data_IF_030466492966
#
_entry.id   IF_030466492966
#
_cell.length_a   1.000
_cell.length_b   1.000
_cell.length_c   1.000
_cell.angle_alpha   90.00
_cell.angle_beta   90.00
_cell.angle_gamma   90.00
#
_symmetry.space_group_name_H-M   'P 1'
#
loop_
_entity.id
_entity.type
_entity.pdbx_description
1 polymer ?
#
# COMPACT_ATOMS: atom_id res chain seq x y z
N UNK A 1 -20.65 4.30 15.63
CA UNK A 1 -20.79 4.09 14.30
C UNK A 1 -19.67 5.58 13.17
N UNK A 2 -19.92 6.77 14.10
CA UNK A 2 -19.07 7.78 13.37
C UNK A 2 -17.90 7.16 13.47
N UNK A 3 -17.18 7.19 14.47
CA UNK A 3 -15.87 6.56 14.48
C UNK A 3 -14.71 5.79 13.52
N UNK A 4 -15.52 5.38 13.25
CA UNK A 4 -14.77 3.69 12.14
C UNK A 4 -14.75 4.75 10.71
N UNK A 5 -15.69 5.54 10.50
CA UNK A 5 -16.41 6.44 9.39
C UNK A 5 -14.96 7.51 8.77
N UNK A 6 -14.58 8.05 10.15
CA UNK A 6 -14.04 8.76 10.24
C UNK A 6 -12.30 8.54 9.93
N UNK A 7 -12.09 7.25 10.80
CA UNK A 7 -10.72 6.49 10.76
C UNK A 7 -10.46 5.98 9.51
N UNK A 8 -11.65 5.39 8.70
CA UNK A 8 -11.36 5.03 7.81
C UNK A 8 -11.42 6.17 6.56
N UNK A 9 -11.99 7.26 6.00
CA UNK A 9 -11.70 8.71 5.38
C UNK A 9 -10.48 8.89 5.69
N UNK A 10 -9.82 9.08 6.68
CA UNK A 10 -8.40 9.23 7.31
C UNK A 10 -6.96 8.37 6.60
N UNK A 11 -7.67 7.54 6.93
CA UNK A 11 -6.77 6.31 6.00
C UNK A 11 -6.42 6.25 4.45
N UNK A 12 -7.85 6.71 3.87
CA UNK A 12 -7.74 6.56 2.48
C UNK A 12 -7.28 7.97 1.70
N UNK A 13 -7.45 8.76 2.82
CA UNK A 13 -6.59 10.36 2.64
C UNK A 13 -5.08 10.29 2.82
N UNK A 14 -4.94 9.28 3.50
CA UNK A 14 -3.32 9.16 3.82
C UNK A 14 -2.77 8.55 2.21
N UNK A 15 -3.32 7.46 1.58
CA UNK A 15 -3.31 7.13 0.60
C UNK A 15 -3.29 8.21 -0.86
N UNK A 16 -4.50 8.41 -0.89
CA UNK A 16 -4.76 9.15 -1.96
C UNK A 16 -4.11 10.41 -2.35
N UNK A 17 -3.52 11.08 -0.98
CA UNK A 17 -2.80 12.86 -1.30
C UNK A 17 -1.50 11.91 -2.04
N UNK A 18 -0.32 11.22 -1.29
CA UNK A 18 0.91 11.28 -1.78
C UNK A 18 0.67 10.33 -3.69
N UNK A 19 -0.56 9.75 -3.45
CA UNK A 19 -0.88 8.80 -4.97
C UNK A 19 -0.82 10.51 -6.17
N UNK A 20 -2.13 11.73 -5.40
CA UNK A 20 -1.93 12.58 -6.22
C UNK A 20 -0.66 13.51 -6.40
N UNK A 21 -0.07 13.71 -5.48
CA UNK A 21 1.15 14.49 -5.24
C UNK A 21 2.31 13.48 -6.55
N UNK A 22 2.29 12.07 -6.64
CA UNK A 22 3.20 11.34 -7.48
C UNK A 22 2.71 11.14 -9.02
N UNK A 23 0.93 11.61 -9.51
CA UNK A 23 0.68 12.09 -10.12
C UNK A 23 1.16 13.02 -10.86
N UNK A 24 0.62 14.15 -9.95
CA UNK A 24 0.11 15.26 -10.73
C UNK A 24 1.07 16.81 -10.46
N UNK A 25 2.23 16.50 -9.17
CA UNK A 25 3.35 17.21 -9.16
C UNK A 25 4.58 16.64 -9.74
N UNK A 26 5.49 17.88 -9.68
CA UNK A 26 6.87 18.11 -10.15
C UNK A 26 7.91 18.21 -9.17
N UNK A 27 8.53 17.80 -9.91
CA UNK A 27 10.24 18.23 -8.69
C UNK A 27 10.05 17.55 -7.42
N UNK A 28 10.82 18.21 -6.66
CA UNK A 28 10.65 17.87 -5.00
C UNK A 28 9.54 17.24 -4.54
N UNK A 29 8.36 18.31 -4.49
CA UNK A 29 6.78 17.28 -4.36
C UNK A 29 6.84 16.35 -4.55
N UNK A 30 6.73 15.53 -6.05
CA UNK A 30 6.72 14.34 -6.46
C UNK A 30 7.77 13.42 -6.13
N UNK A 31 8.78 13.73 -5.15
CA UNK A 31 9.48 12.71 -4.47
C UNK A 31 9.02 12.77 -3.60
N UNK A 32 8.58 13.70 -2.41
CA UNK A 32 8.64 13.61 -1.35
C UNK A 32 7.43 12.84 -1.32
N UNK A 33 6.37 12.99 -2.41
CA UNK A 33 4.73 11.76 -2.51
C UNK A 33 5.54 10.24 -2.79
N UNK A 34 6.33 9.91 -3.56
CA UNK A 34 6.55 8.89 -3.93
C UNK A 34 7.19 8.04 -2.57
N UNK A 35 8.00 9.17 -2.22
CA UNK A 35 8.96 8.70 -0.83
C UNK A 35 7.55 8.27 0.34
N UNK A 36 6.93 9.12 0.87
CA UNK A 36 6.03 8.85 1.94
C UNK A 36 4.79 7.83 0.99
N UNK A 37 4.16 7.32 -0.30
CA UNK A 37 3.96 6.54 -0.68
C UNK A 37 4.54 5.15 -0.65
N UNK A 38 5.78 5.41 -0.86
CA UNK A 38 6.52 3.85 -0.36
C UNK A 38 6.78 3.91 0.96
N UNK A 39 7.12 4.12 1.79
CA UNK A 39 6.68 4.12 3.48
C UNK A 39 5.52 3.77 3.69
N UNK A 40 4.31 4.13 3.18
CA UNK A 40 3.28 3.54 3.52
C UNK A 40 2.74 2.13 2.71
N UNK A 41 3.43 2.09 1.54
CA UNK A 41 3.20 1.00 0.77
C UNK A 41 3.70 -0.68 1.51
N UNK A 42 4.96 -0.06 1.91
CA UNK A 42 6.17 -0.91 2.52
C UNK A 42 5.24 -1.17 4.13
N UNK A 43 4.33 -0.53 5.04
CA UNK A 43 3.84 -1.07 5.98
C UNK A 43 2.58 -1.98 5.96
N UNK A 44 1.99 -1.76 4.59
CA UNK A 44 0.69 -2.53 4.03
C UNK A 44 1.82 -4.01 3.38
N UNK A 45 2.62 -3.93 3.37
CA UNK A 45 3.54 -5.10 2.51
C UNK A 45 3.52 -5.96 4.05
N UNK A 46 4.16 -5.15 5.20
CA UNK A 46 4.71 -5.98 6.34
C UNK A 46 3.52 -6.50 6.88
N UNK A 47 2.31 -6.13 6.95
CA UNK A 47 0.80 -6.35 7.56
C UNK A 47 0.83 -7.37 6.46
N UNK A 48 0.71 -7.40 5.73
CA UNK A 48 0.56 -8.56 4.52
C UNK A 48 1.09 -9.76 4.54
N UNK A 49 2.19 -9.93 4.74
CA UNK A 49 3.51 -10.53 4.72
C UNK A 49 3.19 -11.14 6.61
N UNK A 50 3.10 -10.40 6.98
CA UNK A 50 2.69 -11.26 8.28
C UNK A 50 1.41 -11.90 8.66
N UNK A 51 0.21 -11.56 8.27
CA UNK A 51 -1.17 -12.23 8.07
C UNK A 51 -0.83 -13.75 7.02
N UNK A 52 -0.14 -13.15 6.17
CA UNK A 52 -0.45 -14.49 5.50
C UNK A 52 0.25 -15.53 5.55
N UNK A 53 1.79 -15.30 6.65
CA UNK A 53 2.49 -16.41 7.50
C UNK A 53 1.49 -17.00 8.22
N UNK A 54 0.41 -16.40 9.14
CA UNK A 54 -0.41 -16.86 10.17
C UNK A 54 -1.33 -17.59 9.69
N UNK A 55 -1.68 -17.35 8.57
CA UNK A 55 -2.81 -17.56 7.89
C UNK A 55 -2.57 -18.99 6.79
N UNK A 56 -1.20 -19.27 6.39
CA UNK A 56 -0.52 -20.11 6.15
C UNK A 56 -0.69 -21.46 7.57
N UNK A 57 -0.48 -20.97 8.60
CA UNK A 57 -0.09 -21.63 9.77
C UNK A 57 -1.37 -22.07 10.48
N UNK A 58 -2.20 -21.55 10.16
CA UNK A 58 -3.43 -22.09 10.20
C UNK A 58 -4.47 -23.06 9.83
N UNK A 59 -3.76 -22.98 8.46
CA UNK A 59 -4.35 -23.93 7.83
C UNK A 59 -4.96 -23.58 6.64
N UNK A 60 -5.30 -22.11 6.93
CA UNK A 60 -6.47 -20.93 5.85
C UNK A 60 -5.66 -20.92 4.67
N UNK A 61 -5.23 -22.48 3.89
CA UNK A 61 -5.07 -21.92 2.40
C UNK A 61 -5.06 -21.02 1.60
N UNK A 62 -6.58 -20.72 1.34
CA UNK A 62 -7.25 -19.88 0.45
C UNK A 62 -7.09 -18.48 0.84
N UNK A 63 -6.78 -18.17 2.02
CA UNK A 63 -7.18 -16.66 2.41
C UNK A 63 -5.35 -16.17 2.61
N UNK A 64 -4.14 -17.70 2.87
CA UNK A 64 -2.93 -17.26 2.68
C UNK A 64 -2.52 -16.71 1.11
N UNK A 65 -2.95 -17.63 0.40
CA UNK A 65 -2.79 -17.80 -0.96
C UNK A 65 -3.13 -15.91 -1.58
N UNK A 66 -4.18 -15.51 -0.85
CA UNK A 66 -4.67 -14.27 -1.28
C UNK A 66 -4.23 -13.07 -0.76
N UNK A 67 -3.46 -13.22 0.45
CA UNK A 67 -2.83 -12.73 0.78
C UNK A 67 -0.61 -12.30 -0.09
N UNK A 68 -0.72 -13.52 0.04
CA UNK A 68 0.64 -13.49 -1.05
C UNK A 68 0.46 -12.64 -2.29
N UNK A 69 -0.80 -12.88 -3.09
CA UNK A 69 -0.69 -12.36 -4.16
C UNK A 69 -1.25 -10.86 -3.68
N UNK A 70 -1.61 -10.44 -3.03
CA UNK A 70 -1.57 -8.95 -2.82
C UNK A 70 -0.60 -8.32 -1.96
N UNK A 71 0.42 -9.21 -1.48
CA UNK A 71 2.23 -8.56 -1.31
C UNK A 71 2.48 -8.20 -2.43
N UNK A 72 2.49 -9.54 -3.46
CA UNK A 72 3.08 -9.11 -5.00
C UNK A 72 2.67 -7.96 -5.60
N UNK A 73 1.41 -7.73 -5.78
CA UNK A 73 0.69 -6.59 -6.26
C UNK A 73 1.31 -5.23 -5.43
N UNK A 74 1.42 -5.16 -4.30
CA UNK A 74 1.95 -4.21 -3.13
C UNK A 74 3.74 -3.72 -3.67
N UNK A 75 4.53 -4.61 -4.09
CA UNK A 75 5.69 -4.65 -4.19
C UNK A 75 5.66 -4.06 -5.79
N UNK A 76 4.96 -4.78 -6.94
CA UNK A 76 5.08 -3.94 -7.91
C UNK A 76 4.42 -2.74 -8.49
N UNK A 77 3.33 -2.09 -7.03
CA UNK A 77 2.97 -1.00 -7.39
C UNK A 77 4.23 -0.33 -6.53
N UNK A 78 4.78 -0.76 -5.66
CA UNK A 78 6.56 0.16 -5.45
C UNK A 78 7.58 0.32 -6.11
N UNK A 79 7.61 -0.73 -7.24
CA UNK A 79 8.46 -0.55 -8.30
C UNK A 79 7.78 0.05 -9.40
N UNK A 80 6.46 0.05 -9.65
CA UNK A 80 5.99 1.04 -10.65
C UNK A 80 6.44 2.54 -10.21
N UNK A 81 5.68 2.91 -9.51
CA UNK A 81 6.13 4.29 -8.64
C UNK A 81 7.94 4.87 -8.62
N UNK A 82 8.43 3.95 -8.66
CA UNK A 82 10.25 4.14 -8.71
C UNK A 82 10.91 4.06 -9.89
N UNK A 83 9.89 3.09 -10.91
CA UNK A 83 10.78 2.92 -12.36
C UNK A 83 9.75 3.88 -13.38
N UNK A 84 8.85 5.13 -12.84
CA UNK A 84 8.30 6.16 -13.47
C UNK A 84 7.54 5.78 -14.75
N UNK A 85 7.05 4.57 -14.62
CA UNK A 85 6.07 3.83 -15.32
C UNK A 85 4.73 4.66 -15.22
N UNK A 86 3.95 4.73 -15.78
CA UNK A 86 2.55 5.25 -15.72
C UNK A 86 1.48 3.88 -15.10
N UNK A 87 1.10 4.34 -14.09
CA UNK A 87 0.12 3.51 -13.62
C UNK A 87 -1.72 3.78 -13.48
#
# INVERSE_FOLDING_TARGET
MRAWAVAGTILLCLIVLPALAVTLASGWVRLAGQIILSVILAVIFAILAFFSYVCVRAQARKWGAALIIASVIVLFLIYTIWAGLPF
#
